data_IF_555740715725
#
_entry.id   IF_555740715725
#
_cell.length_a   1.000
_cell.length_b   1.000
_cell.length_c   1.000
_cell.angle_alpha   90.00
_cell.angle_beta   90.00
_cell.angle_gamma   90.00
#
_symmetry.space_group_name_H-M   'P 1'
#
loop_
_entity.id
_entity.type
_entity.pdbx_description
1 polymer ?
#
# COMPACT_ATOMS: atom_id res chain seq x y z
N UNK A 1 -0.72 -13.18 -16.72
CA UNK A 1 -1.20 -11.65 -16.87
C UNK A 1 0.09 -11.10 -15.92
N UNK A 2 0.58 -10.40 -17.03
CA UNK A 2 1.48 -9.33 -16.88
C UNK A 2 0.01 -8.32 -16.55
N UNK A 3 -0.12 -7.08 -15.41
CA UNK A 3 -0.50 -5.78 -15.32
C UNK A 3 0.07 -5.05 -15.72
N UNK A 4 0.20 -4.51 -16.97
CA UNK A 4 0.90 -3.12 -17.65
C UNK A 4 1.10 -2.40 -16.11
N UNK A 5 2.24 -2.91 -15.49
CA UNK A 5 2.28 -1.59 -14.12
C UNK A 5 3.00 0.13 -14.57
N UNK A 6 2.62 1.05 -15.63
CA UNK A 6 2.39 1.84 -15.71
C UNK A 6 2.27 3.00 -14.72
N UNK A 7 2.59 3.36 -13.80
CA UNK A 7 2.06 3.80 -12.80
C UNK A 7 1.72 3.76 -11.72
N UNK A 8 2.11 2.78 -10.93
CA UNK A 8 1.76 2.38 -9.54
C UNK A 8 2.18 3.87 -8.29
N UNK A 9 1.44 5.33 -7.99
CA UNK A 9 2.05 5.63 -7.41
C UNK A 9 2.00 5.44 -5.77
N UNK A 10 3.33 5.26 -4.86
CA UNK A 10 3.78 4.94 -3.78
C UNK A 10 3.78 6.39 -2.77
N UNK A 11 3.07 6.88 -2.28
CA UNK A 11 3.55 8.14 -0.75
C UNK A 11 3.47 7.44 0.80
N UNK A 12 4.56 7.25 1.37
CA UNK A 12 4.96 7.25 2.73
C UNK A 12 5.27 8.43 3.55
N UNK A 13 4.55 8.67 4.81
CA UNK A 13 4.72 9.73 5.27
C UNK A 13 4.55 9.50 6.78
N UNK A 14 5.32 10.21 7.43
CA UNK A 14 5.66 9.87 9.39
C UNK A 14 4.10 10.79 9.52
N UNK A 15 3.62 10.27 10.31
CA UNK A 15 2.31 10.92 10.91
C UNK A 15 3.16 11.24 12.45
N UNK A 16 2.49 12.28 12.85
CA UNK A 16 3.08 13.29 13.87
C UNK A 16 2.16 12.99 15.01
N UNK A 17 1.67 12.24 15.59
CA UNK A 17 0.25 11.84 16.34
C UNK A 17 0.38 11.18 17.76
N UNK A 18 0.20 11.62 19.04
CA UNK A 18 0.78 10.94 20.23
C UNK A 18 -0.92 10.44 20.37
N UNK A 19 -1.01 9.29 20.95
CA UNK A 19 -2.20 8.70 21.68
C UNK A 19 -1.79 8.64 23.30
N UNK A 20 -2.35 9.06 23.89
CA UNK A 20 -2.58 8.73 25.63
C UNK A 20 -2.60 7.27 25.72
N UNK A 21 -2.79 6.36 24.87
CA UNK A 21 -2.71 5.01 25.88
C UNK A 21 -1.59 4.41 24.51
N UNK A 22 -0.77 5.24 23.98
CA UNK A 22 0.33 4.54 23.70
C UNK A 22 1.56 3.93 24.33
N UNK A 23 1.33 4.43 25.70
CA UNK A 23 2.40 5.06 26.88
C UNK A 23 2.30 2.35 27.74
N UNK A 24 1.22 2.25 27.14
CA UNK A 24 0.71 0.50 27.77
C UNK A 24 1.27 -0.38 26.67
N UNK A 25 2.26 0.35 25.55
CA UNK A 25 3.09 -1.10 24.40
C UNK A 25 4.07 -1.36 25.25
N UNK A 26 5.01 -2.50 25.48
CA UNK A 26 5.43 -3.03 26.20
C UNK A 26 7.21 -3.22 25.63
N UNK A 27 7.10 -2.34 23.89
CA UNK A 27 8.11 -1.99 23.26
C UNK A 27 7.92 -0.95 22.20
N UNK A 28 8.98 -1.00 20.98
CA UNK A 28 8.16 0.29 19.69
C UNK A 28 7.50 -0.73 18.98
N UNK A 29 6.57 -0.20 18.64
CA UNK A 29 5.74 -0.67 17.19
C UNK A 29 5.54 0.95 16.53
N UNK A 30 5.27 -0.14 15.38
CA UNK A 30 4.58 1.23 13.87
C UNK A 30 3.66 0.49 13.67
N UNK A 31 2.76 1.68 13.98
CA UNK A 31 1.22 1.38 13.41
C UNK A 31 1.36 2.33 12.02
N UNK A 32 0.62 1.49 11.22
CA UNK A 32 1.16 1.88 9.28
C UNK A 32 -0.57 1.86 8.88
N UNK A 33 -1.34 2.70 8.62
CA UNK A 33 -2.19 3.23 8.24
C UNK A 33 -1.89 3.12 6.27
N UNK A 34 -2.50 1.76 5.91
CA UNK A 34 -2.50 1.62 4.75
C UNK A 34 -3.75 2.23 4.11
N UNK A 35 -3.49 2.78 2.61
CA UNK A 35 -4.83 3.28 1.61
C UNK A 35 -4.84 2.51 0.63
N UNK A 36 -5.27 1.90 -0.18
CA UNK A 36 -4.79 1.55 -1.82
C UNK A 36 -6.16 1.74 -2.53
N UNK A 37 -5.83 2.83 -3.52
CA UNK A 37 -7.06 3.05 -4.38
C UNK A 37 -6.44 2.48 -6.13
N UNK A 38 -7.56 2.00 -6.18
CA UNK A 38 -7.80 1.63 -7.25
C UNK A 38 -8.85 2.14 -8.43
N UNK A 39 -7.94 2.08 -9.71
CA UNK A 39 -9.11 3.22 -10.54
C UNK A 39 -8.90 1.76 -11.76
N UNK A 40 -10.17 1.52 -11.88
CA UNK A 40 -10.05 0.66 -13.41
C UNK A 40 -10.57 1.44 -14.69
N UNK A 41 -10.08 0.87 -15.73
CA UNK A 41 -10.22 1.77 -16.88
C UNK A 41 -10.58 0.51 -17.74
N UNK A 42 -11.80 1.16 -18.56
CA UNK A 42 -12.95 0.40 -19.25
C UNK A 42 -12.01 0.17 -20.67
N UNK A 43 -11.96 -0.73 -21.82
CA UNK A 43 -11.09 -0.51 -22.82
C UNK A 43 -11.30 0.29 -23.85
N UNK A 44 -10.74 0.65 -24.65
CA UNK A 44 -11.07 2.05 -26.08
C UNK A 44 -12.01 1.04 -26.82
N UNK A 45 -12.41 -0.04 -27.04
CA UNK A 45 -12.94 -0.65 -28.04
C UNK A 45 -14.33 -0.64 -27.80
N UNK A 46 -15.14 -0.45 -26.49
CA UNK A 46 -16.43 -0.29 -26.05
C UNK A 46 -16.70 1.42 -26.38
N UNK A 47 -17.45 1.19 -27.10
CA UNK A 47 -18.21 2.64 -27.25
C UNK A 47 -19.23 3.08 -26.44
N UNK A 48 -19.31 2.37 -25.26
CA UNK A 48 -19.81 2.88 -24.13
C UNK A 48 -19.08 3.53 -22.83
N UNK A 49 -19.61 4.50 -22.79
CA UNK A 49 -19.07 5.34 -21.49
C UNK A 49 -19.22 4.81 -20.51
N UNK A 50 -18.65 3.78 -20.17
CA UNK A 50 -18.68 3.35 -18.76
C UNK A 50 -17.87 3.77 -17.91
N UNK A 51 -18.18 4.95 -17.37
CA UNK A 51 -17.20 5.37 -15.91
C UNK A 51 -15.96 4.76 -15.51
N UNK A 52 -15.04 5.36 -15.13
CA UNK A 52 -13.98 4.63 -14.57
C UNK A 52 -14.29 4.18 -13.53
N UNK A 53 -14.27 2.89 -12.61
CA UNK A 53 -14.90 2.44 -11.40
C UNK A 53 -13.35 2.64 -10.20
N UNK A 54 -14.10 3.27 -9.03
CA UNK A 54 -12.98 3.09 -8.30
C UNK A 54 -13.48 1.87 -7.01
N UNK A 55 -11.98 1.84 -6.99
CA UNK A 55 -11.70 0.58 -5.20
C UNK A 55 -10.88 1.12 -4.22
N UNK A 56 -12.03 1.33 -2.75
CA UNK A 56 -10.51 2.04 -1.84
C UNK A 56 -10.95 0.63 -1.19
N UNK A 57 -9.46 0.47 -0.80
CA UNK A 57 -9.02 -0.38 0.76
C UNK A 57 -8.63 0.04 1.55
N UNK A 58 -8.52 0.25 2.80
CA UNK A 58 -8.00 0.71 3.66
C UNK A 58 -7.95 -0.03 4.86
N UNK A 59 -6.36 -0.63 5.76
CA UNK A 59 -6.58 -1.43 6.63
C UNK A 59 -5.27 -0.75 7.98
N UNK A 60 -5.05 -1.19 9.12
CA UNK A 60 -4.21 -0.78 9.39
C UNK A 60 -3.48 -1.87 10.61
N UNK A 61 -1.82 -1.59 10.00
CA UNK A 61 -1.32 -3.21 10.36
C UNK A 61 -0.13 -2.31 11.84
N UNK A 62 -0.43 -3.15 13.15
CA UNK A 62 0.35 -3.05 14.03
C UNK A 62 1.67 -3.97 14.32
N UNK A 63 2.79 -3.58 14.67
CA UNK A 63 3.63 -4.47 14.60
C UNK A 63 4.95 -3.73 15.27
N UNK A 64 5.69 -5.03 15.84
CA UNK A 64 6.88 -4.71 16.60
C UNK A 64 7.99 -4.15 15.86
N UNK A 65 8.58 -3.32 16.25
CA UNK A 65 10.14 -2.99 15.36
C UNK A 65 10.95 -3.88 15.13
N UNK A 66 10.60 -4.78 15.79
CA UNK A 66 12.03 -6.12 15.72
C UNK A 66 11.14 -6.52 14.39
N UNK A 67 10.20 -6.87 14.07
CA UNK A 67 9.34 -8.04 13.09
C UNK A 67 8.55 -6.77 11.98
N UNK A 68 9.20 -5.62 11.78
CA UNK A 68 9.18 -5.26 10.92
C UNK A 68 10.12 -5.34 9.83
N UNK A 69 9.88 -5.85 8.82
CA UNK A 69 10.62 -7.11 7.77
C UNK A 69 9.77 -6.89 6.27
N UNK A 70 10.87 -7.36 5.20
CA UNK A 70 10.58 -7.03 3.76
C UNK A 70 9.76 -7.93 3.56
N UNK A 71 9.50 -9.35 4.27
CA UNK A 71 8.52 -10.29 4.17
C UNK A 71 7.40 -9.86 4.91
N UNK A 72 7.06 -9.25 5.86
CA UNK A 72 6.38 -8.74 6.42
C UNK A 72 5.62 -7.57 5.45
N UNK A 73 6.05 -6.92 5.11
CA UNK A 73 5.68 -5.25 3.58
C UNK A 73 4.87 -6.30 2.55
N UNK A 74 6.21 -7.78 2.39
CA UNK A 74 5.31 -7.73 1.33
C UNK A 74 3.54 -8.74 1.40
N UNK A 75 3.46 -9.40 2.36
CA UNK A 75 2.26 -10.12 3.40
C UNK A 75 1.32 -8.70 3.29
N UNK A 76 1.64 -7.63 3.57
CA UNK A 76 0.91 -6.51 3.55
C UNK A 76 0.36 -6.01 2.71
N UNK A 77 0.93 -5.49 1.46
CA UNK A 77 0.55 -5.23 0.23
C UNK A 77 -0.01 -6.71 -0.82
N UNK A 78 0.12 -7.37 -0.14
CA UNK A 78 -0.15 -9.27 -0.62
C UNK A 78 -1.97 -8.98 -0.21
N UNK A 79 -2.37 -8.70 1.03
CA UNK A 79 -3.07 -8.82 1.94
C UNK A 79 -4.38 -7.84 1.05
N UNK A 80 -3.76 -6.69 0.50
CA UNK A 80 -4.31 -5.88 0.11
C UNK A 80 -4.90 -5.72 -1.55
N UNK A 81 -4.58 -6.98 -2.17
CA UNK A 81 -3.96 -7.21 -3.47
C UNK A 81 -3.60 -5.85 -4.17
N UNK A 82 -1.96 -5.68 -3.44
CA UNK A 82 -1.82 -4.52 -4.45
C UNK A 82 -0.62 -5.36 -4.70
N UNK A 83 0.09 -5.51 -6.06
CA UNK A 83 1.13 -5.85 -6.59
C UNK A 83 2.54 -5.09 -5.71
N UNK A 84 3.31 -5.92 -5.27
CA UNK A 84 4.75 -5.71 -4.73
C UNK A 84 5.74 -4.95 -5.88
N UNK A 85 6.15 -3.79 -5.34
CA UNK A 85 7.69 -3.83 -6.58
C UNK A 85 8.55 -3.84 -5.07
N UNK A 86 9.68 -4.02 -5.29
CA UNK A 86 10.48 -3.79 -3.79
C UNK A 86 11.33 -1.93 -3.63
N UNK A 87 11.10 -1.28 -4.46
CA UNK A 87 11.14 0.21 -4.11
C UNK A 87 9.87 0.59 -2.89
N UNK A 88 8.59 0.01 -3.18
CA UNK A 88 7.85 0.29 -2.44
C UNK A 88 7.98 -0.26 -1.13
N UNK A 89 8.83 -1.37 -0.68
CA UNK A 89 9.15 -2.31 0.87
C UNK A 89 10.17 -0.89 1.01
N UNK A 90 11.21 -0.47 0.37
CA UNK A 90 12.26 0.28 0.36
C UNK A 90 12.08 1.77 0.73
N UNK A 91 10.97 2.56 0.16
CA UNK A 91 10.26 3.53 0.52
C UNK A 91 9.70 3.46 2.26
N UNK A 92 9.12 1.88 2.48
CA UNK A 92 8.38 1.67 3.73
C UNK A 92 9.31 1.66 5.07
N UNK A 93 10.36 0.70 4.67
CA UNK A 93 11.47 0.47 5.39
C UNK A 93 12.14 2.28 6.07
N UNK A 94 12.38 2.88 4.78
CA UNK A 94 13.77 4.38 4.55
C UNK A 94 12.57 5.00 5.31
N UNK A 95 11.20 4.72 5.58
CA UNK A 95 10.51 5.70 6.49
C UNK A 95 10.49 5.06 7.98
N UNK A 96 10.45 4.04 8.29
CA UNK A 96 10.56 3.42 9.84
C UNK A 96 11.78 3.97 10.09
N UNK A 97 12.77 3.36 9.76
CA UNK A 97 14.42 3.75 9.80
C UNK A 97 14.66 5.77 10.46
N UNK A 98 14.07 6.47 9.01
CA UNK A 98 14.04 7.48 9.64
C UNK A 98 13.46 8.06 10.88
N UNK A 99 12.36 7.26 11.36
CA UNK A 99 11.44 7.78 12.62
C UNK A 99 12.18 7.04 13.71
N UNK A 100 12.92 5.75 13.48
CA UNK A 100 14.29 5.44 14.54
C UNK A 100 15.38 6.00 14.92
N UNK A 101 15.96 6.88 14.19
CA UNK A 101 16.72 7.78 14.07
C UNK A 101 16.91 9.31 14.29
N UNK A 102 15.26 9.55 14.18
CA UNK A 102 15.18 10.89 15.04
C UNK A 102 14.91 10.90 16.36
N UNK A 103 15.06 11.78 16.75
CA UNK A 103 14.96 12.57 18.20
C UNK A 103 13.69 12.79 18.49
N UNK A 104 12.91 13.51 17.54
CA UNK A 104 11.24 13.44 17.44
C UNK A 104 10.34 12.05 18.11
N UNK A 105 10.56 10.98 17.90
CA UNK A 105 10.47 9.81 17.79
C UNK A 105 10.85 8.81 18.79
N UNK A 106 12.10 9.66 19.95
CA UNK A 106 12.36 8.91 20.69
C UNK A 106 12.24 8.38 21.92
N UNK A 107 11.28 8.84 22.35
CA UNK A 107 10.26 8.67 23.94
C UNK A 107 9.07 8.20 23.29
N UNK A 108 8.76 7.71 21.99
CA UNK A 108 7.53 7.02 21.23
C UNK A 108 7.55 5.55 21.26
N UNK A 109 6.81 5.31 22.25
CA UNK A 109 6.48 3.65 21.86
C UNK A 109 6.02 3.39 20.71
N UNK A 110 4.80 4.17 20.23
CA UNK A 110 3.81 3.99 18.74
C UNK A 110 4.47 5.37 17.75
N UNK A 111 4.93 3.88 16.93
CA UNK A 111 5.38 5.03 15.73
C UNK A 111 4.27 5.20 14.40
N UNK A 112 3.98 6.07 13.96
CA UNK A 112 2.60 5.72 12.98
C UNK A 112 2.90 6.71 11.55
N UNK A 113 2.71 5.26 10.71
CA UNK A 113 2.95 6.05 9.38
C UNK A 113 1.66 5.98 8.70
N UNK A 114 1.44 6.69 7.59
CA UNK A 114 0.52 5.92 6.20
C UNK A 114 1.27 6.10 4.85
N UNK A 115 0.59 5.01 4.14
CA UNK A 115 0.72 4.42 3.04
C UNK A 115 -0.04 4.90 2.01
N UNK A 116 -0.41 5.98 1.54
CA UNK A 116 -1.10 5.85 0.11
C UNK A 116 -0.50 4.78 -0.88
N UNK A 117 -1.34 4.18 -1.82
CA UNK A 117 -1.04 3.67 -3.01
C UNK A 117 -2.47 4.07 -3.73
N UNK A 118 -1.97 4.12 -5.05
CA UNK A 118 -2.46 4.34 -5.91
C UNK A 118 -2.51 3.54 -7.30
N UNK A 119 -3.05 2.94 -7.91
CA UNK A 119 -3.06 2.03 -9.02
C UNK A 119 -4.02 1.91 -9.96
N UNK A 120 -3.68 2.06 -11.61
CA UNK A 120 -4.25 2.35 -12.74
C UNK A 120 -4.17 0.96 -13.18
N UNK A 121 -5.61 0.27 -13.24
CA UNK A 121 -5.63 -1.09 -13.50
C UNK A 121 -7.03 -0.56 -15.20
N UNK A 122 -5.82 -1.48 -16.41
CA UNK A 122 -6.55 -2.11 -17.51
C UNK A 122 -8.13 -3.14 -17.07
N UNK A 123 -8.95 -3.35 -17.75
CA UNK A 123 -9.76 -4.13 -17.13
C UNK A 123 -8.82 -5.59 -17.90
N UNK A 124 -8.89 -6.45 -17.08
CA UNK A 124 -8.28 -8.05 -17.72
C UNK A 124 -9.81 -8.71 -18.50
N UNK A 125 -10.75 -8.20 -18.76
CA UNK A 125 -12.46 -9.22 -20.10
C UNK A 125 -11.47 -9.04 -21.79
N UNK A 126 -10.59 -8.04 -21.88
CA UNK A 126 -10.13 -8.10 -23.28
C UNK A 126 -9.39 -9.27 -23.95
N UNK A 127 -9.27 -10.28 -22.81
CA UNK A 127 -8.33 -10.99 -23.65
C UNK A 127 -9.12 -12.27 -23.85
N UNK A 128 -10.06 -12.72 -24.01
CA UNK A 128 -11.16 -13.68 -24.68
C UNK A 128 -12.31 -13.28 -25.14
N UNK A 129 -11.58 -13.06 -26.58
CA UNK A 129 -12.51 -13.13 -28.04
C UNK A 129 -11.23 -13.32 -29.21
N UNK A 130 -11.03 -14.50 -29.18
CA UNK A 130 -9.73 -14.84 -30.53
C UNK A 130 -9.39 -16.06 -30.29
N UNK A 131 -10.51 -17.19 -30.32
CA UNK A 131 -10.49 -18.74 -30.69
C UNK A 131 -11.88 -19.04 -30.91
N UNK A 132 -12.65 -18.72 -31.91
CA UNK A 132 -13.54 -19.58 -32.72
C UNK A 132 -13.11 -19.09 -34.35
N UNK A 133 -12.12 -20.36 -34.58
CA UNK A 133 -11.95 -20.64 -36.09
C UNK A 133 -12.82 -21.98 -36.32
N UNK A 134 -14.01 -21.55 -37.65
CA UNK A 134 -14.90 -22.75 -37.25
C UNK A 134 -15.07 -22.25 -39.28
#
# INVERSE_FOLDING_TARGET
MSLDMADNYLHVQEIDFEDPDDEYYPGIFYSIDVQARFTFFPDDDDDNVMAAMERLKTDIYEIEAEDLTKTFLQNMFQSMDVPVDERMIEKVLACANRMAQSDRYGHRQVRRMQVKVEMFVKDPRSTVRGVEMG
#
